data_IF_081745864405
#
_entry.id   IF_081745864405
#
_cell.length_a   1.000
_cell.length_b   1.000
_cell.length_c   1.000
_cell.angle_alpha   90.00
_cell.angle_beta   90.00
_cell.angle_gamma   90.00
#
_symmetry.space_group_name_H-M   'P 1'
#
loop_
_entity.id
_entity.type
_entity.pdbx_description
1 polymer ?
#
# COMPACT_ATOMS: atom_id res chain seq x y z
N UNK A 1 -18.99 -8.15 -19.74
CA UNK A 1 -19.05 -6.80 -20.26
C UNK A 1 -17.66 -6.26 -19.87
N UNK A 2 -16.76 -5.87 -20.77
CA UNK A 2 -15.77 -4.69 -20.24
C UNK A 2 -14.95 -4.27 -21.54
N UNK A 3 -14.90 -2.96 -21.28
CA UNK A 3 -14.74 -1.75 -21.98
C UNK A 3 -13.50 -1.14 -21.90
N UNK A 4 -12.89 -0.28 -23.12
CA UNK A 4 -11.52 -0.20 -23.04
C UNK A 4 -11.20 1.46 -23.31
N UNK A 5 -11.26 2.80 -22.50
CA UNK A 5 -11.10 4.04 -22.22
C UNK A 5 -9.90 4.44 -22.55
N UNK A 6 -9.57 5.51 -22.99
CA UNK A 6 -8.13 6.24 -23.29
C UNK A 6 -8.89 7.79 -22.42
N UNK A 7 -8.57 7.71 -21.17
CA UNK A 7 -8.73 9.13 -20.34
C UNK A 7 -7.69 9.07 -19.56
N UNK A 8 -7.51 10.68 -18.65
CA UNK A 8 -7.01 10.99 -17.51
C UNK A 8 -7.78 9.93 -16.61
N UNK A 9 -6.61 8.93 -16.02
CA UNK A 9 -7.44 8.23 -14.72
C UNK A 9 -7.38 9.48 -13.55
N UNK A 10 -6.92 10.04 -13.38
CA UNK A 10 -7.08 11.35 -12.39
C UNK A 10 -8.49 12.02 -12.37
N UNK A 11 -9.12 11.80 -13.74
CA UNK A 11 -10.83 12.10 -14.32
C UNK A 11 -11.72 11.12 -14.59
N UNK A 12 -11.29 10.12 -14.07
CA UNK A 12 -11.87 8.38 -14.20
C UNK A 12 -13.12 9.03 -14.22
N UNK A 13 -14.23 8.85 -14.76
CA UNK A 13 -15.56 8.83 -14.60
C UNK A 13 -16.08 7.52 -13.90
N UNK A 14 -17.22 7.57 -12.30
CA UNK A 14 -17.41 6.63 -12.10
C UNK A 14 -18.66 6.16 -12.46
N UNK A 15 -19.39 5.19 -13.21
CA UNK A 15 -20.68 4.95 -13.13
C UNK A 15 -21.61 6.01 -12.08
N UNK A 16 -22.61 5.96 -12.58
CA UNK A 16 -23.88 6.46 -11.63
C UNK A 16 -24.56 5.05 -10.86
N UNK A 17 -24.04 3.91 -10.80
CA UNK A 17 -24.44 2.54 -10.10
C UNK A 17 -25.19 3.44 -8.72
N UNK A 18 -25.76 2.66 -7.93
CA UNK A 18 -26.82 3.19 -6.92
C UNK A 18 -26.03 3.59 -5.70
N UNK A 19 -25.75 4.45 -4.92
CA UNK A 19 -25.34 4.49 -3.61
C UNK A 19 -24.66 3.56 -2.97
N UNK A 20 -25.37 2.51 -2.99
CA UNK A 20 -24.39 1.30 -2.34
C UNK A 20 -23.50 0.47 -3.03
N UNK A 21 -23.29 0.59 -4.57
CA UNK A 21 -22.79 -0.20 -5.20
C UNK A 21 -21.33 0.06 -4.90
N UNK A 22 -20.59 -0.53 -4.33
CA UNK A 22 -19.22 -1.07 -4.12
C UNK A 22 -18.26 -0.47 -5.14
N UNK A 23 -17.01 0.18 -5.79
CA UNK A 23 -16.48 0.05 -6.57
C UNK A 23 -15.04 -0.29 -6.38
N UNK A 24 -14.27 -1.16 -7.09
CA UNK A 24 -13.15 -1.08 -6.71
C UNK A 24 -12.63 -0.61 -7.70
N UNK A 25 -11.31 -0.23 -7.23
CA UNK A 25 -10.32 0.09 -8.81
C UNK A 25 -8.97 -0.19 -8.18
N UNK A 26 -8.23 -0.28 -9.39
CA UNK A 26 -7.18 -1.29 -9.19
C UNK A 26 -5.93 -0.39 -10.12
N UNK A 27 -4.87 0.23 -9.26
CA UNK A 27 -3.81 1.43 -9.70
C UNK A 27 -2.43 0.15 -9.57
N UNK A 28 -2.08 -0.33 -10.28
CA UNK A 28 -0.95 -1.41 -10.60
C UNK A 28 0.18 -0.60 -11.72
N UNK A 29 1.65 -0.64 -10.93
CA UNK A 29 2.61 -0.76 -12.27
C UNK A 29 3.29 0.48 -12.24
N UNK A 30 2.88 2.04 -10.94
CA UNK A 30 3.42 3.30 -11.51
C UNK A 30 3.56 3.26 -9.90
N UNK A 31 4.70 4.24 -10.37
CA UNK A 31 5.61 5.46 -9.00
C UNK A 31 4.70 5.35 -7.50
N UNK A 32 4.72 5.59 -6.47
CA UNK A 32 4.22 5.91 -5.41
C UNK A 32 3.79 7.34 -5.28
N UNK A 33 4.34 7.92 -5.70
CA UNK A 33 3.86 9.66 -5.50
C UNK A 33 3.00 9.46 -6.72
N UNK A 34 2.88 9.41 -7.85
CA UNK A 34 1.59 8.96 -9.19
C UNK A 34 0.51 8.11 -8.45
N UNK A 35 0.83 6.77 -7.82
CA UNK A 35 -0.20 6.35 -7.26
C UNK A 35 -0.93 7.45 -5.98
N UNK A 36 -0.13 8.13 -5.09
CA UNK A 36 -0.91 8.54 -4.53
C UNK A 36 -1.85 10.23 -4.86
N UNK A 37 -1.35 10.58 -5.67
CA UNK A 37 -2.15 11.36 -7.06
C UNK A 37 -3.19 11.03 -7.33
N UNK A 38 -3.04 10.21 -7.80
CA UNK A 38 -4.22 9.29 -8.89
C UNK A 38 -5.56 8.98 -7.74
N UNK A 39 -5.05 8.34 -6.61
CA UNK A 39 -5.89 7.96 -5.75
C UNK A 39 -6.71 9.51 -4.87
N UNK A 40 -5.90 9.97 -4.57
CA UNK A 40 -6.27 11.51 -4.23
C UNK A 40 -7.20 12.58 -4.75
N UNK A 41 -7.07 12.27 -6.91
CA UNK A 41 -7.71 12.75 -7.35
C UNK A 41 -8.66 12.49 -7.39
N UNK A 42 -9.36 10.82 -7.53
CA UNK A 42 -10.19 9.88 -7.43
C UNK A 42 -11.42 10.35 -6.30
N UNK A 43 -10.95 10.12 -5.21
CA UNK A 43 -11.56 10.64 -4.23
C UNK A 43 -11.89 12.25 -3.68
N UNK A 44 -11.19 12.89 -4.56
CA UNK A 44 -11.99 14.21 -4.55
C UNK A 44 -12.80 14.69 -5.44
N UNK A 45 -12.76 14.15 -6.74
CA UNK A 45 -14.08 13.69 -7.88
C UNK A 45 -14.97 12.90 -7.11
N UNK A 46 -15.20 11.94 -6.17
CA UNK A 46 -16.17 11.13 -5.79
C UNK A 46 -16.07 11.21 -4.27
N UNK A 47 -16.29 12.43 -3.54
CA UNK A 47 -16.25 12.21 -1.78
C UNK A 47 -17.23 11.64 -1.05
N UNK A 48 -18.37 11.44 -1.73
CA UNK A 48 -19.44 10.84 -0.96
C UNK A 48 -19.52 9.16 -1.66
N UNK A 49 -18.58 8.47 -2.34
CA UNK A 49 -18.56 7.16 -2.98
C UNK A 49 -18.21 5.77 -1.75
N UNK A 50 -18.32 4.91 -1.86
CA UNK A 50 -18.13 3.89 -1.47
C UNK A 50 -16.55 3.03 -2.39
N UNK A 51 -15.79 3.52 -2.30
CA UNK A 51 -14.42 3.04 -3.22
C UNK A 51 -13.42 1.74 -2.48
N UNK A 52 -12.97 1.13 -3.09
CA UNK A 52 -12.14 0.51 -2.84
C UNK A 52 -11.16 0.19 -3.85
N UNK A 53 -9.79 0.28 -3.25
CA UNK A 53 -8.73 0.40 -3.51
C UNK A 53 -7.51 -0.68 -3.44
N UNK A 54 -7.36 -1.68 -4.99
CA UNK A 54 -6.03 -2.69 -4.95
C UNK A 54 -4.85 -1.71 -5.38
N UNK A 55 -4.18 -1.62 -4.75
CA UNK A 55 -2.68 -0.69 -5.06
C UNK A 55 -1.45 -1.72 -5.20
N UNK A 56 -0.55 -1.17 -6.02
CA UNK A 56 0.65 -2.12 -6.29
C UNK A 56 1.90 -0.92 -6.63
N UNK A 57 1.89 -0.32 -5.64
CA UNK A 57 2.88 1.15 -6.02
C UNK A 57 4.58 0.18 -6.34
N UNK A 58 5.52 0.42 -7.57
CA UNK A 58 6.30 -0.19 -7.86
C UNK A 58 7.58 -0.03 -7.04
N UNK A 59 7.82 1.56 -6.17
CA UNK A 59 8.42 2.32 -5.02
C UNK A 59 7.84 3.16 -4.60
N UNK A 60 8.73 3.73 -3.24
CA UNK A 60 8.42 4.31 -1.87
C UNK A 60 7.03 3.91 -1.21
N UNK A 61 7.16 2.80 -0.82
CA UNK A 61 5.96 2.31 -0.32
C UNK A 61 5.63 3.12 1.01
N UNK A 62 6.78 3.41 1.74
CA UNK A 62 6.82 4.14 3.19
C UNK A 62 5.56 5.42 3.01
N UNK A 63 6.38 5.78 1.71
CA UNK A 63 5.15 7.49 1.78
C UNK A 63 4.12 7.36 0.96
N UNK A 64 3.58 5.92 0.18
CA UNK A 64 2.35 5.86 0.09
C UNK A 64 1.62 4.98 1.37
N UNK A 65 1.83 4.63 1.85
CA UNK A 65 1.32 3.72 3.34
C UNK A 65 1.04 5.30 3.92
N UNK A 66 1.72 6.18 4.39
CA UNK A 66 1.50 7.36 4.72
C UNK A 66 0.92 8.12 4.39
N UNK A 67 0.54 8.52 3.02
CA UNK A 67 -0.24 9.31 2.75
C UNK A 67 -1.57 8.99 2.65
N UNK A 68 -1.94 7.29 2.38
CA UNK A 68 -3.12 6.42 2.22
C UNK A 68 -3.64 6.96 3.50
N UNK A 69 -2.89 6.50 4.90
CA UNK A 69 -3.48 6.84 6.05
C UNK A 69 -3.87 7.98 6.42
N UNK A 70 -3.05 9.37 5.90
CA UNK A 70 -3.22 10.56 6.26
C UNK A 70 -4.77 11.21 5.46
N UNK A 71 -5.39 10.29 4.06
CA UNK A 71 -6.19 10.36 2.94
C UNK A 71 -7.48 9.68 3.75
N UNK A 72 -7.32 8.94 5.39
CA UNK A 72 -8.51 8.27 5.91
C UNK A 72 -8.61 7.10 5.63
N UNK A 73 -7.84 6.19 4.90
CA UNK A 73 -8.45 5.29 4.25
C UNK A 73 -8.18 4.20 5.14
N UNK A 74 -9.13 3.03 5.24
CA UNK A 74 -8.70 2.38 6.26
C UNK A 74 -8.27 0.86 5.07
N UNK A 75 -7.47 -0.08 6.17
CA UNK A 75 -6.52 -1.46 5.78
C UNK A 75 -7.78 -2.47 5.27
N UNK A 76 -8.09 -2.91 4.49
CA UNK A 76 -8.95 -4.31 4.68
C UNK A 76 -7.68 -5.41 4.07
N UNK A 77 -6.72 -5.54 3.79
CA UNK A 77 -6.08 -6.79 3.97
C UNK A 77 -4.33 -5.95 2.83
N UNK A 78 -3.78 -6.43 3.17
CA UNK A 78 -2.15 -6.45 2.20
C UNK A 78 -1.28 -7.67 2.35
N UNK A 79 -0.63 -8.20 1.14
CA UNK A 79 0.45 -9.10 0.76
C UNK A 79 1.54 -8.90 0.32
N UNK A 80 2.84 -9.09 0.78
CA UNK A 80 3.61 -9.29 -0.13
C UNK A 80 3.93 -10.47 -0.77
N UNK A 81 4.42 -10.18 -1.81
CA UNK A 81 4.57 -11.03 -2.94
C UNK A 81 6.14 -10.63 -3.69
N UNK A 82 7.12 -11.55 -3.83
CA UNK A 82 8.04 -11.78 -4.38
C UNK A 82 7.95 -12.81 -5.92
N UNK A 83 8.62 -11.29 -7.13
CA UNK A 83 8.55 -12.04 -8.63
C UNK A 83 9.72 -12.27 -8.92
N UNK A 84 10.96 -13.00 -9.67
CA UNK A 84 11.66 -12.68 -10.39
C UNK A 84 12.42 -11.95 -9.80
N UNK A 85 13.02 -12.58 -8.24
CA UNK A 85 13.76 -11.58 -7.31
C UNK A 85 13.37 -10.30 -6.74
N UNK A 86 12.32 -9.69 -7.10
CA UNK A 86 11.51 -8.23 -7.04
C UNK A 86 10.45 -8.49 -5.62
N UNK A 87 10.29 -7.74 -5.02
CA UNK A 87 9.30 -7.65 -3.99
C UNK A 87 8.29 -6.54 -4.47
N UNK A 88 6.91 -7.05 -4.18
CA UNK A 88 5.84 -6.36 -4.38
C UNK A 88 4.34 -6.06 -3.30
N UNK A 89 4.23 -5.05 -2.79
CA UNK A 89 3.50 -4.72 -1.38
C UNK A 89 2.04 -4.72 -2.71
N UNK A 90 0.87 -5.29 -1.98
CA UNK A 90 -0.31 -5.34 -2.18
C UNK A 90 -1.14 -4.67 -1.22
N UNK A 91 -2.09 -3.32 -1.16
CA UNK A 91 -2.66 -3.12 -0.82
C UNK A 91 -4.21 -3.23 -1.06
N UNK A 92 -5.10 -3.75 0.00
CA UNK A 92 -6.55 -3.84 -0.32
C UNK A 92 -6.99 -2.42 0.27
N UNK A 93 -7.87 -1.07 0.39
CA UNK A 93 -7.91 -0.49 1.03
C UNK A 93 -9.00 0.46 0.78
N UNK A 94 -9.84 0.70 1.74
CA UNK A 94 -11.63 1.23 1.73
C UNK A 94 -11.39 2.92 2.10
N UNK A 95 -12.20 3.36 1.77
CA UNK A 95 -13.31 4.27 2.02
C UNK A 95 -14.06 4.22 3.30
N UNK A 96 -14.36 3.26 3.52
CA UNK A 96 -15.18 3.15 4.51
C UNK A 96 -14.12 2.72 5.87
N UNK A 97 -14.23 3.35 6.71
CA UNK A 97 -13.20 3.11 7.84
C UNK A 97 -14.36 1.86 8.55
N UNK A 98 -13.94 1.39 9.87
CA UNK A 98 -14.08 0.30 11.12
C UNK A 98 -16.35 -0.02 10.63
N UNK A 99 -16.28 -1.32 11.41
CA UNK A 99 -15.55 -2.43 11.84
C UNK A 99 -14.44 -3.12 10.80
N UNK A 100 -14.72 -3.13 9.71
CA UNK A 100 -13.93 -4.44 8.94
C UNK A 100 -12.52 -3.51 8.22
N UNK A 101 -12.17 -2.44 8.35
CA UNK A 101 -10.73 -1.92 8.64
C UNK A 101 -9.64 -1.60 9.43
N UNK A 102 -8.47 -2.16 9.01
CA UNK A 102 -7.60 -1.40 10.45
C UNK A 102 -6.81 -0.23 9.92
N UNK A 103 -6.44 0.26 10.64
CA UNK A 103 -5.11 1.59 10.53
C UNK A 103 -4.17 0.87 9.16
N UNK A 104 -3.41 1.59 8.06
CA UNK A 104 -2.68 1.82 7.21
C UNK A 104 -1.18 1.76 7.87
N UNK A 105 -0.56 1.29 8.42
CA UNK A 105 0.90 1.24 9.05
C UNK A 105 2.21 1.86 8.13
N UNK A 106 2.60 2.26 8.29
CA UNK A 106 4.17 3.05 7.62
C UNK A 106 5.29 1.26 6.94
N UNK A 107 5.07 0.52 7.90
CA UNK A 107 5.71 -0.77 7.68
C UNK A 107 5.33 -2.09 7.43
N UNK A 108 3.32 -1.79 7.27
CA UNK A 108 3.09 -2.96 7.08
C UNK A 108 2.61 -3.77 8.56
N UNK A 109 1.18 -4.27 8.21
CA UNK A 109 0.99 -5.11 9.62
C UNK A 109 0.15 -6.03 9.13
N UNK A 110 -0.36 -6.70 8.65
CA UNK A 110 -1.17 -7.93 8.54
C UNK A 110 -0.94 -9.13 7.53
N UNK A 111 0.34 -8.21 6.69
CA UNK A 111 1.06 -9.04 5.81
C UNK A 111 2.32 -9.86 7.10
N UNK A 112 2.49 -9.40 7.95
CA UNK A 112 3.39 -9.87 8.81
C UNK A 112 2.74 -10.92 9.73
N UNK A 113 1.18 -11.00 9.73
CA UNK A 113 0.61 -11.79 10.67
C UNK A 113 0.39 -13.00 10.47
N UNK A 114 0.93 -13.24 8.84
CA UNK A 114 -0.20 -14.65 8.49
C UNK A 114 1.23 -15.24 7.86
N UNK A 115 2.58 -15.18 8.52
CA UNK A 115 3.89 -15.83 7.94
C UNK A 115 4.01 -17.29 8.55
N UNK A 116 4.35 -17.98 7.39
CA UNK A 116 4.85 -19.07 7.90
C UNK A 116 6.14 -19.53 7.72
N UNK A 117 6.49 -20.68 8.50
CA UNK A 117 8.29 -20.88 8.46
C UNK A 117 8.94 -20.71 6.94
N UNK A 118 7.90 -21.26 5.97
CA UNK A 118 7.89 -20.58 4.20
C UNK A 118 8.33 -19.28 3.58
N UNK A 119 7.55 -18.59 4.55
CA UNK A 119 7.53 -16.99 3.79
C UNK A 119 8.10 -16.02 4.82
N UNK A 120 8.70 -16.72 6.08
CA UNK A 120 9.59 -15.80 6.50
C UNK A 120 10.67 -15.26 6.02
N UNK A 121 11.58 -15.94 5.20
CA UNK A 121 13.10 -16.06 4.50
C UNK A 121 12.84 -14.41 3.91
N UNK A 122 11.37 -14.78 2.58
CA UNK A 122 11.33 -13.69 1.90
C UNK A 122 10.94 -12.22 2.75
N UNK A 123 10.07 -12.66 3.45
CA UNK A 123 10.01 -11.00 4.82
C UNK A 123 11.13 -10.32 5.33
N UNK A 124 11.94 -11.28 6.06
CA UNK A 124 12.98 -11.06 6.16
C UNK A 124 14.35 -10.58 5.09
N UNK A 125 14.14 -10.76 4.04
CA UNK A 125 14.88 -10.43 2.73
C UNK A 125 14.12 -9.14 2.12
N UNK A 126 12.72 -9.23 2.01
CA UNK A 126 12.16 -7.61 1.85
C UNK A 126 12.52 -6.30 2.59
N UNK A 127 12.78 -6.89 3.82
CA UNK A 127 12.99 -5.83 5.03
C UNK A 127 14.67 -5.69 4.95
N UNK A 128 14.89 -6.45 4.79
CA UNK A 128 16.69 -5.95 4.74
C UNK A 128 16.86 -5.32 3.75
N UNK A 129 16.36 -5.68 2.09
CA UNK A 129 16.99 -4.63 1.18
C UNK A 129 15.61 -3.53 0.98
N UNK A 130 14.80 -3.29 2.18
CA UNK A 130 14.62 -2.07 2.27
C UNK A 130 15.02 -1.08 2.92
N UNK A 131 15.86 -1.58 3.76
CA UNK A 131 16.70 -0.95 4.95
C UNK A 131 17.71 -0.17 3.73
N UNK A 132 18.49 -1.31 3.00
CA UNK A 132 20.00 -0.87 2.85
C UNK A 132 19.68 -0.63 1.45
N UNK A 133 18.53 -0.14 0.75
CA UNK A 133 18.13 0.63 0.19
C UNK A 133 18.12 2.28 0.56
N UNK A 134 17.28 2.49 1.90
CA UNK A 134 17.55 3.81 2.42
C UNK A 134 18.88 3.94 2.65
N UNK A 135 19.49 3.35 2.90
CA UNK A 135 20.65 3.35 3.56
C UNK A 135 22.00 3.76 2.49
N UNK A 136 21.72 3.64 1.63
CA UNK A 136 22.52 3.81 0.10
C UNK A 136 21.91 5.35 -0.21
N UNK A 137 20.86 6.09 -0.54
CA UNK A 137 19.85 7.06 -0.69
C UNK A 137 21.09 8.16 0.18
N UNK A 138 21.03 9.56 -0.73
CA UNK A 138 21.25 10.55 -0.26
C UNK A 138 20.68 10.93 1.07
N UNK A 139 21.65 11.18 1.45
CA UNK A 139 20.86 12.12 3.21
C UNK A 139 19.56 12.55 2.82
N UNK A 140 18.30 12.56 3.25
CA UNK A 140 17.43 13.18 3.28
C UNK A 140 16.91 13.34 4.68
N UNK A 141 16.29 14.43 5.48
CA UNK A 141 15.57 14.68 6.52
C UNK A 141 14.58 13.57 7.09
N UNK A 142 14.12 12.49 6.31
CA UNK A 142 12.96 11.72 7.04
C UNK A 142 13.79 10.11 6.38
N UNK A 143 15.01 10.09 6.21
CA UNK A 143 15.44 8.54 6.04
C UNK A 143 15.75 8.10 7.20
N UNK A 144 16.12 8.99 8.56
CA UNK A 144 17.20 7.85 9.14
C UNK A 144 15.17 7.77 10.19
N UNK A 145 14.15 8.37 10.14
CA UNK A 145 13.13 7.67 10.81
C UNK A 145 12.72 6.09 10.05
N UNK A 146 12.71 6.69 8.54
CA UNK A 146 12.34 5.18 7.92
C UNK A 146 12.94 4.04 7.91
N UNK A 147 14.26 4.11 8.05
CA UNK A 147 15.18 3.14 8.45
C UNK A 147 15.10 2.44 9.53
N UNK A 148 14.94 3.33 10.83
CA UNK A 148 14.40 3.29 12.04
C UNK A 148 13.17 2.62 12.05
N UNK A 149 11.89 3.11 11.52
CA UNK A 149 10.47 1.96 11.26
C UNK A 149 10.94 0.65 10.87
N UNK A 150 11.45 0.42 9.97
CA UNK A 150 11.87 -0.60 9.04
C UNK A 150 12.93 -1.89 10.05
N UNK A 151 13.71 -0.92 10.73
CA UNK A 151 14.96 -1.78 11.56
C UNK A 151 13.79 -2.08 12.83
N UNK A 152 13.02 -2.05 13.40
CA UNK A 152 11.85 -1.90 14.43
C UNK A 152 11.15 -3.45 13.82
N UNK A 153 10.14 -2.68 12.55
CA UNK A 153 9.60 -3.93 11.62
C UNK A 153 10.70 -5.16 12.03
N UNK A 154 11.49 -5.12 11.30
CA UNK A 154 12.38 -6.51 11.81
C UNK A 154 12.82 -6.81 12.63
N UNK A 155 13.06 -6.24 13.54
CA UNK A 155 13.30 -6.76 14.81
C UNK A 155 11.65 -7.66 15.99
N UNK A 156 10.85 -6.68 15.67
CA UNK A 156 9.66 -7.58 15.94
C UNK A 156 9.13 -8.17 15.67
N UNK A 157 9.21 -9.34 13.67
CA UNK A 157 9.84 -10.04 12.98
C UNK A 157 10.34 -11.32 13.84
N UNK A 158 11.59 -11.10 14.17
CA UNK A 158 12.82 -12.17 14.32
C UNK A 158 12.11 -12.25 15.81
N UNK A 159 11.81 -11.81 16.65
CA UNK A 159 11.00 -11.87 17.98
C UNK A 159 10.14 -13.04 18.21
N UNK A 160 9.29 -12.95 17.13
CA UNK A 160 7.98 -13.65 17.21
C UNK A 160 8.29 -15.31 16.65
N UNK A 161 9.21 -15.27 16.15
CA UNK A 161 9.81 -16.80 15.63
C UNK A 161 11.10 -17.42 16.22
N UNK A 162 11.57 -16.64 17.19
CA UNK A 162 12.28 -17.36 18.28
C UNK A 162 11.97 -18.03 19.57
#
# INVERSE_FOLDING_TARGET
QWQVHCLDVAALPLEQTSDKDKQLIIIAGVGGELLVELVRAILAQHPLRHLEFILCPVHHNYYVRQSLSALGLGLKSEHLLEENQRFYEILHVSTIAAPNCLPITATGSLMWQTLDEASLPRAHSYLSQVIGHYQRMPAHKQTPEIIHAYQQQLAQLLSEYE
#
